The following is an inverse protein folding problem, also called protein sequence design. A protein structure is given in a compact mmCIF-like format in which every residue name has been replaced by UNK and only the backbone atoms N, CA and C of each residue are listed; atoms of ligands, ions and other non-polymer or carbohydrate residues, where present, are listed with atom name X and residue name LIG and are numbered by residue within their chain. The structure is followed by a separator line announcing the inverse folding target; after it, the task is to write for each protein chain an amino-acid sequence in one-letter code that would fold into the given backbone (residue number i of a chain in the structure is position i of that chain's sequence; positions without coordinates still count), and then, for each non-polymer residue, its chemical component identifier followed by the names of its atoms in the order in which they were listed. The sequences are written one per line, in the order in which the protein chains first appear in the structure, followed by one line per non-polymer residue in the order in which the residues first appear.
data_IF_196793667793
#
_entry.id   IF_196793667793
#
_cell.length_a   1.000
_cell.length_b   1.000
_cell.length_c   1.000
_cell.angle_alpha   90.00
_cell.angle_beta   90.00
_cell.angle_gamma   90.00
#
_symmetry.space_group_name_H-M   'P 1'
#
loop_
_entity.id
_entity.type
_entity.pdbx_description
1 polymer ?
#
# COMPACT_ATOMS: atom_id res chain seq x y z
N UNK A 1 -14.50 7.37 4.62
CA UNK A 1 -14.71 8.64 4.38
C UNK A 1 -13.65 9.13 3.51
N UNK A 2 -12.26 9.13 3.49
CA UNK A 2 -11.07 9.14 2.56
C UNK A 2 -10.98 9.13 1.30
N UNK A 3 -11.41 7.17 1.30
CA UNK A 3 -10.92 6.58 0.42
C UNK A 3 -12.51 6.93 -0.94
N UNK A 4 -13.65 7.50 -0.23
CA UNK A 4 -14.89 7.31 -1.30
C UNK A 4 -14.95 8.97 -1.65
N UNK A 5 -13.56 10.31 -1.08
CA UNK A 5 -13.40 11.47 -2.00
C UNK A 5 -11.90 11.20 -2.92
N UNK A 6 -11.31 9.92 -2.64
CA UNK A 6 -10.02 9.95 -3.60
C UNK A 6 -10.79 9.13 -4.90
N UNK A 7 -10.93 7.66 -4.71
CA UNK A 7 -11.37 7.04 -5.58
C UNK A 7 -12.09 7.84 -6.73
N UNK A 8 -13.15 8.73 -7.05
CA UNK A 8 -13.56 9.08 -7.87
C UNK A 8 -12.64 10.47 -8.38
N UNK A 9 -11.53 10.84 -7.79
CA UNK A 9 -10.66 12.04 -8.46
C UNK A 9 -9.37 11.19 -8.94
N UNK A 10 -9.10 9.87 -8.54
CA UNK A 10 -7.81 9.01 -9.14
C UNK A 10 -8.79 8.07 -10.58
N UNK A 11 -9.93 8.14 -10.55
CA UNK A 11 -10.25 7.43 -11.79
C UNK A 11 -10.96 8.83 -12.92
N UNK A 12 -10.61 9.67 -11.94
CA UNK A 12 -10.75 10.42 -13.77
C UNK A 12 -9.36 10.68 -14.47
N UNK A 13 -8.21 10.04 -13.82
CA UNK A 13 -6.91 10.37 -14.18
C UNK A 13 -6.99 8.99 -15.04
N UNK A 14 -6.15 9.47 -15.74
CA UNK A 14 -5.23 7.95 -16.72
C UNK A 14 -4.77 6.81 -16.11
N UNK A 15 -5.00 5.21 -15.98
CA UNK A 15 -4.51 4.60 -14.70
C UNK A 15 -3.36 4.50 -14.47
N UNK A 16 -2.85 4.43 -15.49
CA UNK A 16 -0.98 4.63 -14.91
C UNK A 16 -0.62 5.38 -14.24
N UNK A 17 -1.11 7.28 -14.78
CA UNK A 17 -0.94 8.50 -14.08
C UNK A 17 -1.57 7.76 -12.65
N UNK A 18 -2.21 7.41 -12.22
CA UNK A 18 -3.43 7.47 -11.00
C UNK A 18 -2.44 6.49 -10.54
N UNK A 19 -2.07 5.25 -10.95
CA UNK A 19 -0.84 4.57 -10.00
C UNK A 19 0.40 5.25 -9.66
N UNK A 20 1.44 5.86 -10.10
CA UNK A 20 2.33 6.44 -10.33
C UNK A 20 2.19 7.95 -9.24
N UNK A 21 1.09 8.55 -9.62
CA UNK A 21 0.39 9.93 -8.59
C UNK A 21 0.28 9.06 -7.25
N UNK A 22 -0.15 8.03 -6.84
CA UNK A 22 -0.57 6.89 -5.52
C UNK A 22 0.70 6.82 -4.98
N UNK A 23 1.59 5.84 -5.63
CA UNK A 23 3.04 5.69 -4.58
C UNK A 23 4.15 6.53 -4.33
N UNK A 24 3.91 7.93 -5.48
CA UNK A 24 4.79 9.13 -5.03
C UNK A 24 4.23 9.74 -3.94
N UNK A 25 2.76 9.95 -3.69
CA UNK A 25 2.05 10.29 -2.74
C UNK A 25 1.63 9.85 -1.30
N UNK A 26 2.20 8.25 -1.41
CA UNK A 26 2.11 7.50 -0.32
C UNK A 26 3.53 7.37 -0.23
N UNK A 27 5.08 7.43 -0.95
CA UNK A 27 5.36 7.51 0.09
C UNK A 27 5.84 9.42 0.25
N UNK A 28 5.65 9.86 0.00
CA UNK A 28 5.92 11.29 0.40
C UNK A 28 5.27 11.57 2.25
N UNK A 29 3.64 10.74 1.92
CA UNK A 29 2.98 10.78 3.51
C UNK A 29 4.24 9.91 4.25
N UNK A 30 4.72 8.76 3.74
CA UNK A 30 5.19 7.81 4.96
C UNK A 30 6.63 9.14 5.07
N UNK A 31 7.15 9.54 5.03
CA UNK A 31 8.42 9.94 4.85
C UNK A 31 8.02 11.36 5.97
N UNK A 32 6.82 11.45 5.90
CA UNK A 32 6.37 12.74 6.91
C UNK A 32 5.70 11.97 7.56
N UNK A 33 5.49 11.13 8.35
CA UNK A 33 5.50 10.15 9.48
C UNK A 33 3.66 10.22 9.36
N UNK A 34 3.03 10.92 8.25
CA UNK A 34 1.46 10.26 8.43
C UNK A 34 0.72 9.76 8.41
N UNK A 35 1.30 8.07 7.89
CA UNK A 35 0.99 7.33 7.79
C UNK A 35 1.39 5.87 8.53
N UNK A 36 2.04 6.19 9.75
CA UNK A 36 2.53 4.90 10.42
C UNK A 36 1.70 4.54 11.58
N UNK A 37 1.57 3.41 11.96
CA UNK A 37 0.43 3.06 12.82
C UNK A 37 -1.10 3.33 12.69
N UNK A 38 -1.50 3.67 11.56
CA UNK A 38 -2.82 3.85 11.40
C UNK A 38 -4.23 3.32 11.53
N UNK A 39 -3.56 1.77 11.46
CA UNK A 39 -4.31 0.78 11.33
C UNK A 39 -4.13 -0.69 12.72
N UNK A 40 -4.62 -0.94 13.37
CA UNK A 40 -4.42 -2.30 14.18
C UNK A 40 -4.17 -3.23 13.33
N UNK A 41 -3.06 -4.04 13.51
CA UNK A 41 -2.38 -5.07 12.75
C UNK A 41 -3.17 -6.44 13.51
N UNK A 42 -3.85 -6.81 12.72
CA UNK A 42 -4.30 -8.05 13.48
C UNK A 42 -3.11 -9.23 12.91
N UNK A 43 -2.92 -9.61 13.83
CA UNK A 43 -1.82 -10.78 14.06
C UNK A 43 -2.93 -12.86 13.40
N UNK A 44 -2.35 -13.00 12.80
CA UNK A 44 -2.77 -14.12 12.13
C UNK A 44 -1.56 -15.14 11.87
N UNK A 45 -0.83 -15.69 12.26
CA UNK A 45 0.22 -16.17 11.78
C UNK A 45 0.36 -17.39 10.78
N UNK A 46 0.70 -17.75 9.82
CA UNK A 46 0.50 -18.73 8.81
C UNK A 46 2.10 -19.10 8.83
N UNK A 47 2.23 -20.26 8.11
CA UNK A 47 3.79 -20.78 7.95
C UNK A 47 3.43 -21.35 6.60
N UNK A 48 3.76 -20.91 5.47
CA UNK A 48 4.15 -21.51 4.05
C UNK A 48 5.54 -21.26 3.66
N UNK A 49 5.39 -22.54 2.33
CA UNK A 49 6.51 -23.13 2.34
C UNK A 49 8.30 -23.20 3.37
N UNK A 50 7.81 -23.12 4.40
CA UNK A 50 8.76 -23.25 5.66
C UNK A 50 8.85 -21.33 6.40
N UNK A 51 8.42 -20.47 5.66
CA UNK A 51 8.08 -19.53 5.82
C UNK A 51 7.28 -19.21 6.89
N UNK A 52 7.46 -18.09 8.13
CA UNK A 52 6.54 -17.68 9.11
C UNK A 52 6.10 -16.18 8.56
N UNK A 53 4.86 -16.07 7.86
CA UNK A 53 4.52 -15.00 7.91
C UNK A 53 3.51 -14.42 9.00
N UNK A 54 3.70 -13.19 9.57
CA UNK A 54 2.78 -12.43 10.92
C UNK A 54 1.06 -12.74 10.41
N UNK A 55 0.88 -12.68 9.31
CA UNK A 55 -0.61 -12.62 8.54
C UNK A 55 -0.73 -13.22 7.65
N UNK A 56 -1.99 -13.75 6.72
CA UNK A 56 -2.24 -14.24 5.51
C UNK A 56 -2.75 -13.49 4.47
N UNK A 57 -2.38 -11.79 4.53
CA UNK A 57 -2.53 -10.82 3.76
C UNK A 57 -1.23 -10.21 3.07
N UNK A 58 -0.90 -10.46 1.96
CA UNK A 58 0.21 -9.95 1.27
C UNK A 58 -0.27 -9.07 0.47
N UNK A 59 0.69 -7.86 -0.53
CA UNK A 59 0.43 -7.16 -1.65
C UNK A 59 1.04 -7.71 -2.48
N UNK A 60 0.36 -8.40 -4.05
CA UNK A 60 0.57 -8.97 -4.86
C UNK A 60 1.57 -8.34 -5.98
N UNK A 61 2.32 -9.34 -6.68
CA UNK A 61 3.38 -8.22 -7.92
C UNK A 61 2.67 -7.37 -9.03
N UNK A 62 3.59 -6.33 -9.13
CA UNK A 62 2.91 -5.65 -10.25
C UNK A 62 2.59 -4.06 -9.83
N UNK A 63 2.14 -4.42 -8.21
CA UNK A 63 2.44 -2.60 -8.04
C UNK A 63 3.31 -1.76 -7.45
N UNK A 64 4.37 -2.71 -6.86
CA UNK A 64 5.58 -2.10 -7.28
C UNK A 64 6.28 -3.24 -7.34
N UNK A 65 6.94 -2.21 -8.92
CA UNK A 65 7.58 -3.37 -10.18
C UNK A 65 9.57 -3.22 -9.30
N UNK A 66 9.32 -2.23 -8.85
CA UNK A 66 10.92 -1.81 -8.55
C UNK A 66 11.31 -1.88 -7.37
N UNK A 67 10.42 -2.19 -6.73
CA UNK A 67 10.75 -2.18 -5.09
C UNK A 67 11.21 -1.57 -3.91
N UNK A 68 10.46 0.06 -5.15
CA UNK A 68 10.83 1.41 -4.78
C UNK A 68 10.06 1.97 -3.22
N UNK A 69 9.26 1.33 -2.74
CA UNK A 69 7.93 1.60 -1.99
C UNK A 69 7.26 0.38 -0.71
N UNK A 70 8.53 -1.00 -0.66
CA UNK A 70 8.47 -1.51 0.51
C UNK A 70 8.03 -1.14 1.75
N UNK A 71 8.30 -0.26 2.33
CA UNK A 71 8.12 0.39 3.55
C UNK A 71 7.39 1.19 3.86
N UNK A 72 7.00 2.05 2.65
CA UNK A 72 5.29 3.13 2.82
C UNK A 72 4.49 2.35 3.01
#
# INVERSE_FOLDING_TARGET
MLYSLARPLLFKLDAERAHHTTLSAFQTAYRLGLIGNIYKQHKKPVTCMGIKFPNPVGLAAGLDKNGDYIDA
#
